data_IF_990496056291
#
_entry.id   IF_990496056291
#
_cell.length_a   1.000
_cell.length_b   1.000
_cell.length_c   1.000
_cell.angle_alpha   90.00
_cell.angle_beta   90.00
_cell.angle_gamma   90.00
#
_symmetry.space_group_name_H-M   'P 1'
#
loop_
_entity.id
_entity.type
_entity.pdbx_description
1 polymer ?
#
# COMPACT_ATOMS: atom_id res chain seq x y z
N UNK A 1 -25.65 -12.74 20.05
CA UNK A 1 -25.16 -13.57 19.24
C UNK A 1 -24.48 -12.88 18.36
N UNK A 2 -22.97 -12.68 17.71
CA UNK A 2 -21.84 -12.97 18.98
C UNK A 2 -20.46 -11.64 17.88
N UNK A 3 -20.60 -10.90 19.25
CA UNK A 3 -19.76 -9.17 17.97
C UNK A 3 -18.75 -9.79 17.87
N UNK A 4 -18.20 -10.37 19.39
CA UNK A 4 -16.63 -10.97 19.11
C UNK A 4 -15.99 -12.12 18.29
N UNK A 5 -16.95 -13.21 17.56
CA UNK A 5 -16.42 -13.48 16.37
C UNK A 5 -15.71 -13.00 15.38
N UNK A 6 -17.36 -12.04 14.95
CA UNK A 6 -17.15 -10.67 14.03
C UNK A 6 -15.63 -10.37 13.81
N UNK A 7 -14.85 -9.99 14.82
CA UNK A 7 -14.13 -9.32 15.20
C UNK A 7 -12.54 -9.91 14.73
N UNK A 8 -12.55 -10.99 15.02
CA UNK A 8 -11.37 -11.97 15.28
C UNK A 8 -11.72 -12.56 13.25
N UNK A 9 -12.79 -12.66 12.59
CA UNK A 9 -12.80 -12.75 11.33
C UNK A 9 -12.49 -11.40 10.49
N UNK A 10 -12.45 -10.14 10.76
CA UNK A 10 -12.13 -9.24 10.15
C UNK A 10 -10.54 -9.14 9.97
N UNK A 11 -10.09 -9.88 11.56
CA UNK A 11 -8.64 -9.26 11.53
C UNK A 11 -8.05 -10.49 10.80
N UNK A 12 -8.82 -11.76 10.05
CA UNK A 12 -7.95 -12.68 9.41
C UNK A 12 -7.87 -12.05 8.07
N UNK A 13 -9.45 -12.03 7.49
CA UNK A 13 -9.67 -10.90 6.40
C UNK A 13 -8.03 -9.98 6.14
N UNK A 14 -8.17 -8.65 6.89
CA UNK A 14 -7.01 -7.95 6.83
C UNK A 14 -5.80 -8.49 6.46
N UNK A 15 -5.60 -9.69 7.25
CA UNK A 15 -4.15 -10.62 7.06
C UNK A 15 -3.86 -10.80 5.37
N UNK A 16 -4.78 -11.35 5.04
CA UNK A 16 -5.49 -12.40 3.96
C UNK A 16 -5.31 -11.30 3.05
N UNK A 17 -6.04 -10.22 3.07
CA UNK A 17 -6.11 -9.24 2.13
C UNK A 17 -4.89 -8.59 1.72
N UNK A 18 -3.63 -8.28 3.30
CA UNK A 18 -2.55 -7.44 3.13
C UNK A 18 -1.67 -9.02 2.66
N UNK A 19 -1.32 -9.93 3.40
CA UNK A 19 -0.89 -11.04 1.99
C UNK A 19 -1.57 -11.03 0.04
N UNK A 20 -2.08 -11.22 -0.08
CA UNK A 20 -2.87 -11.00 -1.50
C UNK A 20 -2.06 -9.77 -2.09
N UNK A 21 -2.25 -8.61 -1.42
CA UNK A 21 -1.80 -7.33 -2.10
C UNK A 21 -0.49 -7.57 -2.27
N UNK A 22 0.99 -8.07 -1.53
CA UNK A 22 2.04 -8.21 -1.28
C UNK A 22 2.66 -9.11 -2.16
N UNK A 23 1.37 -10.15 -2.64
CA UNK A 23 1.65 -11.31 -3.30
C UNK A 23 1.48 -10.87 -4.97
N UNK A 24 0.85 -9.96 -5.31
CA UNK A 24 0.51 -9.20 -6.59
C UNK A 24 1.60 -8.29 -6.64
N UNK A 25 2.41 -7.46 -5.77
CA UNK A 25 3.24 -6.50 -5.79
C UNK A 25 4.71 -6.90 -6.01
N UNK A 26 4.64 -8.35 -5.53
CA UNK A 26 5.89 -9.52 -5.85
C UNK A 26 5.60 -10.29 -7.56
N UNK A 27 4.42 -10.07 -7.90
CA UNK A 27 4.46 -10.75 -9.12
C UNK A 27 4.27 -9.50 -10.35
N UNK A 28 4.43 -8.34 -10.00
CA UNK A 28 4.62 -7.38 -10.71
C UNK A 28 6.11 -7.08 -11.34
N UNK A 29 5.48 -7.11 -12.75
CA UNK A 29 6.64 -7.04 -13.47
C UNK A 29 6.91 -5.33 -13.54
N UNK A 30 7.22 -4.27 -12.89
CA UNK A 30 7.87 -2.93 -12.37
C UNK A 30 8.13 -2.98 -11.36
N UNK A 31 7.59 -1.15 -11.06
CA UNK A 31 7.54 -0.59 -9.58
C UNK A 31 5.84 -0.60 -9.20
N UNK A 32 5.83 -0.95 -7.92
CA UNK A 32 4.63 -0.62 -7.09
C UNK A 32 4.79 -0.58 -5.50
N UNK A 33 3.36 0.27 -4.89
CA UNK A 33 4.04 0.85 -3.63
C UNK A 33 2.44 -0.26 -2.81
N UNK A 34 2.81 -0.22 -1.45
CA UNK A 34 2.08 -0.56 -0.63
C UNK A 34 2.20 0.13 0.94
N UNK A 35 1.32 0.69 1.00
CA UNK A 35 1.50 1.72 2.17
C UNK A 35 0.29 0.64 3.21
N UNK A 36 0.11 0.55 4.56
CA UNK A 36 -0.69 -0.22 5.58
C UNK A 36 -0.55 1.19 6.67
N UNK A 37 -1.84 1.68 6.75
CA UNK A 37 -2.05 2.46 7.74
C UNK A 37 -2.68 1.61 8.90
N UNK A 38 -2.44 2.14 10.35
CA UNK A 38 -3.47 1.80 11.44
C UNK A 38 -3.36 2.80 12.39
N UNK A 39 -4.51 2.86 12.51
CA UNK A 39 -5.37 4.14 13.25
C UNK A 39 -6.12 3.12 14.54
N UNK A 40 -5.88 3.57 15.94
CA UNK A 40 -6.21 3.27 17.66
C UNK A 40 -7.34 3.95 17.05
N UNK A 41 -8.93 3.49 17.28
CA UNK A 41 -9.92 3.94 17.68
C UNK A 41 -10.65 4.12 18.94
N UNK A 42 -11.57 4.81 19.16
CA UNK A 42 -12.15 4.55 20.55
C UNK A 42 -12.62 3.18 20.72
N UNK A 43 -12.91 2.84 22.50
CA UNK A 43 -13.22 1.61 22.65
C UNK A 43 -12.63 0.11 22.54
N UNK A 44 -10.79 0.19 21.79
CA UNK A 44 -10.13 -0.65 21.94
C UNK A 44 -10.20 -1.25 20.29
N UNK A 45 -11.34 -0.69 19.64
CA UNK A 45 -11.12 -0.58 17.61
C UNK A 45 -9.92 -0.11 17.10
N UNK A 46 -9.62 -1.29 16.30
CA UNK A 46 -8.42 -0.81 15.23
C UNK A 46 -9.23 -0.70 14.18
N UNK A 47 -8.55 0.77 13.30
CA UNK A 47 -8.90 0.87 11.64
C UNK A 47 -7.25 0.60 10.93
N UNK A 48 -7.69 -0.42 10.23
CA UNK A 48 -6.52 -1.12 8.73
C UNK A 48 -6.94 -0.37 7.80
N UNK A 49 -6.34 0.39 7.01
CA UNK A 49 -6.29 0.86 5.47
C UNK A 49 -5.30 0.36 5.17
N UNK A 50 -5.42 -0.72 3.94
CA UNK A 50 -4.38 -1.50 3.18
C UNK A 50 -4.39 -0.59 1.60
N UNK A 51 -3.26 0.06 0.99
CA UNK A 51 -3.30 0.81 0.03
C UNK A 51 -2.10 0.19 -0.78
N UNK A 52 -2.85 -0.23 -2.12
CA UNK A 52 -2.07 -1.31 -3.03
C UNK A 52 -2.40 -0.14 -4.79
N UNK A 53 -1.64 0.57 -4.79
CA UNK A 53 -1.74 1.44 -5.65
C UNK A 53 -0.66 1.18 -6.89
N UNK A 54 -1.34 1.11 -8.30
CA UNK A 54 -0.12 1.31 -9.01
C UNK A 54 0.44 2.30 -9.71
N UNK A 55 1.97 2.28 -9.54
CA UNK A 55 2.71 3.69 -9.37
C UNK A 55 2.65 4.25 -11.09
N UNK A 56 2.77 5.66 -10.95
CA UNK A 56 2.81 5.56 -12.34
C UNK A 56 4.49 6.85 -11.98
N UNK A 57 5.17 5.92 -13.09
CA UNK A 57 6.74 6.94 -13.15
C UNK A 57 7.04 7.13 -14.18
N UNK A 58 7.08 8.35 -14.37
CA UNK A 58 7.86 9.21 -15.44
C UNK A 58 9.63 8.91 -15.44
N UNK A 59 10.60 8.71 -16.41
CA UNK A 59 11.78 9.16 -16.34
C UNK A 59 11.80 10.47 -17.28
N UNK A 60 11.87 11.32 -17.21
CA UNK A 60 12.17 13.04 -17.49
C UNK A 60 13.42 13.48 -17.87
N UNK A 61 13.79 13.27 -18.78
CA UNK A 61 15.52 13.92 -19.54
C UNK A 61 15.39 15.00 -18.86
N UNK A 62 16.64 15.83 -18.42
CA UNK A 62 17.14 17.06 -18.19
C UNK A 62 17.62 17.50 -19.69
N UNK A 63 17.34 18.87 -19.90
CA UNK A 63 17.85 19.46 -20.75
C UNK A 63 19.14 20.15 -20.37
N UNK A 64 20.28 19.33 -20.68
CA UNK A 64 21.49 19.95 -20.41
C UNK A 64 21.92 21.33 -21.19
N UNK A 65 21.56 22.73 -20.47
CA UNK A 65 21.85 24.00 -21.36
C UNK A 65 23.23 23.64 -21.00
N UNK A 66 23.81 23.52 -22.28
CA UNK A 66 24.87 23.80 -22.81
C UNK A 66 25.73 25.28 -22.41
N UNK A 67 25.85 25.16 -21.48
CA UNK A 67 26.51 26.55 -20.76
C UNK A 67 28.23 26.77 -21.61
N UNK A 68 27.94 27.72 -21.89
CA UNK A 68 28.84 28.06 -23.39
C UNK A 68 30.35 28.10 -23.19
N UNK A 69 31.16 27.41 -23.47
CA UNK A 69 32.46 27.86 -23.54
C UNK A 69 33.14 27.17 -24.43
N UNK A 70 33.17 28.06 -25.83
CA UNK A 70 34.33 28.76 -26.39
C UNK A 70 34.10 29.78 -27.33
#
# INVERSE_FOLDING_TARGET
MNTTLQHEDDKEKAKAKLLASFENLLSHNGSGHLEVNTKILKRGQKEVTIQCSRSHRFIVDMEEKEGGAQ
#
